data_IF_054120983549
#
_entry.id   IF_054120983549
#
_cell.length_a   1.000
_cell.length_b   1.000
_cell.length_c   1.000
_cell.angle_alpha   90.00
_cell.angle_beta   90.00
_cell.angle_gamma   90.00
#
_symmetry.space_group_name_H-M   'P 1'
#
loop_
_entity.id
_entity.type
_entity.pdbx_description
1 polymer ?
#
# COMPACT_ATOMS: atom_id res chain seq x y z
N UNK A 1 5.09 -44.84 35.12
CA UNK A 1 5.39 -43.05 35.36
C UNK A 1 6.40 -42.11 34.87
N UNK A 2 7.62 -42.92 34.13
CA UNK A 2 7.91 -42.41 33.52
C UNK A 2 7.95 -42.58 31.91
N UNK A 3 7.31 -43.42 31.28
CA UNK A 3 6.77 -43.43 30.08
C UNK A 3 5.84 -42.81 29.79
N UNK A 4 4.84 -42.70 30.71
CA UNK A 4 3.88 -41.79 30.54
C UNK A 4 4.33 -40.57 30.24
N UNK A 5 5.91 -39.90 31.06
CA UNK A 5 6.20 -38.82 30.72
C UNK A 5 6.49 -38.42 29.41
N UNK A 6 7.00 -39.36 29.15
CA UNK A 6 7.69 -39.65 27.72
C UNK A 6 6.92 -39.44 26.55
N UNK A 7 5.77 -40.26 26.78
CA UNK A 7 4.43 -40.01 25.97
C UNK A 7 3.68 -38.70 25.68
N UNK A 8 3.97 -38.06 27.04
CA UNK A 8 3.13 -37.15 27.03
C UNK A 8 3.95 -35.37 26.25
N UNK A 9 5.61 -35.51 26.18
CA UNK A 9 6.51 -34.82 25.66
C UNK A 9 6.44 -34.76 24.47
N UNK A 10 5.99 -36.15 23.78
CA UNK A 10 5.90 -36.96 22.25
C UNK A 10 4.67 -36.06 21.67
N UNK A 11 3.67 -36.11 22.31
CA UNK A 11 3.01 -35.91 21.86
C UNK A 11 2.54 -33.89 21.92
N UNK A 12 3.21 -33.57 22.78
CA UNK A 12 3.42 -32.27 23.06
C UNK A 12 4.20 -31.79 22.17
N UNK A 13 5.42 -32.60 21.58
CA UNK A 13 6.14 -31.67 21.16
C UNK A 13 5.52 -32.06 19.07
N UNK A 14 5.05 -32.95 19.06
CA UNK A 14 4.25 -33.51 17.46
C UNK A 14 3.22 -32.27 17.38
N UNK A 15 2.45 -32.19 18.25
CA UNK A 15 1.15 -30.63 18.32
C UNK A 15 1.99 -29.34 18.08
N UNK A 16 2.78 -29.46 19.13
CA UNK A 16 3.98 -27.78 18.83
C UNK A 16 4.60 -27.97 17.13
N UNK A 17 4.76 -28.73 16.69
CA UNK A 17 5.99 -28.95 15.24
C UNK A 17 4.23 -28.95 14.50
N UNK A 18 2.88 -29.43 14.56
CA UNK A 18 1.97 -29.05 13.65
C UNK A 18 1.36 -27.90 13.73
N UNK A 19 1.55 -27.09 14.47
CA UNK A 19 1.07 -25.49 15.24
C UNK A 19 1.93 -25.15 13.98
N UNK A 20 3.28 -25.20 14.33
CA UNK A 20 4.53 -24.12 13.68
C UNK A 20 4.57 -24.42 12.29
N UNK A 21 4.43 -26.08 12.21
CA UNK A 21 4.01 -26.02 10.39
C UNK A 21 3.16 -25.46 10.02
N UNK A 22 1.78 -25.42 10.33
CA UNK A 22 0.74 -24.49 10.21
C UNK A 22 0.87 -22.58 10.02
N UNK A 23 1.46 -22.60 10.94
CA UNK A 23 2.38 -20.59 10.76
C UNK A 23 2.89 -20.61 9.63
N UNK A 24 3.84 -21.10 9.48
CA UNK A 24 4.82 -21.18 8.14
C UNK A 24 3.90 -21.50 7.15
N UNK A 25 3.14 -22.00 6.96
CA UNK A 25 2.27 -22.42 5.64
C UNK A 25 1.46 -20.90 5.42
N UNK A 26 0.58 -20.74 7.01
CA UNK A 26 0.10 -19.53 6.40
C UNK A 26 0.65 -17.79 6.36
N UNK A 27 1.56 -17.94 7.30
CA UNK A 27 2.93 -16.77 6.53
C UNK A 27 3.36 -16.47 5.15
N UNK A 28 3.72 -18.01 4.77
CA UNK A 28 4.22 -18.41 3.26
C UNK A 28 2.96 -17.67 2.27
N UNK A 29 1.72 -18.13 2.54
CA UNK A 29 0.47 -18.05 2.02
C UNK A 29 -0.32 -16.39 2.00
N UNK A 30 0.18 -15.71 2.69
CA UNK A 30 0.23 -13.84 3.17
C UNK A 30 1.11 -13.43 2.25
N UNK A 31 2.28 -13.60 2.18
CA UNK A 31 3.49 -13.73 1.24
C UNK A 31 3.32 -13.53 0.03
N UNK A 32 2.40 -14.85 -0.87
CA UNK A 32 2.71 -14.94 -1.86
C UNK A 32 1.43 -13.93 -2.89
N UNK A 33 0.43 -14.17 -1.30
CA UNK A 33 -1.02 -13.37 -1.77
C UNK A 33 -0.38 -11.91 -2.17
N UNK A 34 0.27 -11.15 -0.75
CA UNK A 34 0.74 -9.73 -0.99
C UNK A 34 1.21 -9.76 -2.91
N UNK A 35 2.14 -10.50 -2.77
CA UNK A 35 3.26 -10.00 -3.94
C UNK A 35 2.20 -10.51 -5.35
N UNK A 36 1.02 -11.56 -5.11
CA UNK A 36 0.14 -10.76 -6.28
C UNK A 36 -0.67 -10.02 -6.75
N UNK A 37 -1.21 -9.48 -5.15
CA UNK A 37 -1.95 -7.98 -5.21
C UNK A 37 -1.03 -6.90 -5.71
N UNK A 38 0.46 -7.19 -5.41
CA UNK A 38 1.24 -6.06 -5.71
C UNK A 38 1.53 -6.00 -7.40
N UNK A 39 1.25 -7.29 -7.74
CA UNK A 39 1.84 -7.56 -9.40
C UNK A 39 0.39 -7.03 -10.17
N UNK A 40 -0.80 -6.95 -9.15
CA UNK A 40 -1.96 -6.65 -10.70
C UNK A 40 -2.39 -5.43 -9.92
N UNK A 41 -1.54 -4.21 -9.00
CA UNK A 41 -1.44 -3.00 -8.84
C UNK A 41 -0.43 -2.60 -9.78
N UNK A 42 0.52 -2.82 -9.71
CA UNK A 42 1.26 -2.37 -10.97
C UNK A 42 0.42 -2.46 -12.49
N UNK A 43 0.27 -4.37 -12.62
CA UNK A 43 -1.13 -4.16 -13.99
C UNK A 43 -1.67 -3.25 -14.37
N UNK A 44 -2.44 -2.40 -12.71
CA UNK A 44 -3.31 -0.80 -13.48
C UNK A 44 -2.48 -0.10 -13.81
N UNK A 45 -1.65 0.23 -13.20
CA UNK A 45 -0.80 1.49 -13.11
C UNK A 45 -0.83 1.32 -14.70
N UNK A 46 0.33 -0.33 -15.25
CA UNK A 46 0.88 0.01 -16.79
C UNK A 46 -0.34 0.39 -17.59
N UNK A 47 -1.46 -0.19 -17.44
CA UNK A 47 -2.86 0.11 -18.56
C UNK A 47 -3.15 1.67 -18.33
N UNK A 48 -3.36 2.45 -17.06
CA UNK A 48 -3.63 3.66 -17.06
C UNK A 48 -2.68 4.82 -17.61
N UNK A 49 -1.26 4.02 -17.56
CA UNK A 49 -0.22 4.87 -18.55
C UNK A 49 -0.09 4.68 -19.47
N UNK A 50 -0.56 3.74 -20.17
CA UNK A 50 -0.51 3.30 -22.02
C UNK A 50 -2.09 4.23 -22.04
N UNK A 51 -2.83 3.96 -21.16
CA UNK A 51 -4.12 5.11 -21.86
C UNK A 51 -3.61 6.37 -21.83
N UNK A 52 -2.88 6.81 -21.36
CA UNK A 52 -2.37 8.39 -20.81
C UNK A 52 -1.63 8.70 -21.64
N UNK A 53 -0.58 7.70 -22.27
CA UNK A 53 0.38 7.64 -23.49
C UNK A 53 -0.52 8.05 -24.49
N UNK A 54 -1.66 7.24 -25.19
CA UNK A 54 -2.19 6.87 -26.44
C UNK A 54 -3.27 8.08 -26.60
N UNK A 55 -3.85 8.82 -24.87
CA UNK A 55 -4.70 10.04 -25.72
C UNK A 55 -3.68 10.96 -25.90
N UNK A 56 -2.86 11.55 -25.17
CA UNK A 56 -1.53 12.36 -25.90
C UNK A 56 -1.08 11.94 -26.95
N UNK A 57 -0.76 11.13 -27.64
CA UNK A 57 -0.99 10.98 -28.84
C UNK A 57 -1.59 10.72 -30.13
N UNK A 58 -2.80 11.07 -29.51
CA UNK A 58 -4.42 11.58 -30.58
C UNK A 58 -4.49 13.52 -30.19
N UNK A 59 -3.47 13.74 -29.15
CA UNK A 59 -3.46 15.16 -29.10
C UNK A 59 -4.09 15.47 -27.98
N UNK A 60 -4.72 14.43 -26.95
CA UNK A 60 -5.43 14.76 -25.80
C UNK A 60 -4.44 16.32 -24.88
N UNK A 61 -4.98 17.07 -24.43
CA UNK A 61 -4.28 18.44 -23.38
C UNK A 61 -3.67 17.89 -22.31
N UNK A 62 -2.39 18.02 -22.15
CA UNK A 62 -1.80 17.56 -21.12
C UNK A 62 -2.35 18.23 -19.44
N UNK A 63 -2.69 17.43 -18.99
CA UNK A 63 -2.97 17.95 -17.94
C UNK A 63 -1.50 18.25 -17.14
N UNK A 64 -1.83 19.66 -16.65
CA UNK A 64 -0.46 20.39 -15.69
C UNK A 64 -0.35 19.44 -14.51
N UNK A 65 1.26 18.69 -14.64
CA UNK A 65 1.93 17.98 -13.45
C UNK A 65 1.48 18.79 -12.19
N UNK A 66 0.39 18.17 -10.74
CA UNK A 66 0.76 19.01 -10.08
C UNK A 66 1.73 18.15 -8.58
N UNK A 67 2.13 16.77 -9.02
CA UNK A 67 3.47 16.15 -8.13
C UNK A 67 4.47 16.15 -9.83
N UNK A 68 6.21 17.00 -9.18
CA UNK A 68 7.30 16.95 -9.95
C UNK A 68 8.38 17.17 -9.25
N UNK A 69 9.42 16.60 -9.59
CA UNK A 69 10.56 16.78 -8.75
C UNK A 69 10.80 17.90 -7.53
N UNK A 70 10.05 19.22 -8.10
CA UNK A 70 9.98 20.00 -6.93
C UNK A 70 9.77 19.92 -5.76
N UNK A 71 8.27 18.76 -6.15
CA UNK A 71 7.64 18.17 -4.59
C UNK A 71 8.34 17.61 -3.44
N UNK A 72 9.47 17.72 -4.11
CA UNK A 72 10.58 16.56 -2.74
C UNK A 72 10.36 17.40 -1.78
N UNK A 73 9.92 16.34 -0.29
CA UNK A 73 9.90 16.73 1.09
C UNK A 73 9.16 17.84 1.70
N UNK A 74 7.86 18.24 0.38
CA UNK A 74 6.99 19.09 0.74
C UNK A 74 5.79 18.67 0.61
N UNK A 75 5.50 17.03 0.19
CA UNK A 75 3.96 17.02 -0.02
C UNK A 75 3.16 16.48 1.93
N UNK A 76 2.35 16.90 1.94
CA UNK A 76 1.70 16.50 3.28
C UNK A 76 1.32 14.96 3.77
N UNK A 77 1.68 14.87 4.70
CA UNK A 77 1.31 13.44 4.86
C UNK A 77 -0.36 12.93 4.59
N UNK A 78 -0.65 11.72 4.15
CA UNK A 78 -1.76 11.82 3.94
C UNK A 78 -2.92 11.40 5.02
N UNK A 79 -1.67 11.06 6.14
CA UNK A 79 -2.68 10.91 7.23
C UNK A 79 -1.57 10.92 8.43
N UNK A 80 -2.35 11.17 9.34
CA UNK A 80 -1.25 11.32 11.02
C UNK A 80 -1.18 9.87 11.60
N UNK A 81 -0.72 9.40 12.01
CA UNK A 81 0.49 8.36 12.44
C UNK A 81 2.04 7.99 12.47
N UNK A 82 2.21 7.11 13.11
CA UNK A 82 3.08 6.33 12.59
C UNK A 82 3.88 5.44 11.97
N UNK A 83 5.10 5.57 11.32
CA UNK A 83 5.63 4.56 10.36
C UNK A 83 5.57 3.14 10.65
N UNK A 84 4.87 2.17 10.28
CA UNK A 84 5.15 0.74 10.35
C UNK A 84 6.56 0.16 9.47
N UNK A 85 6.03 0.76 8.41
CA UNK A 85 7.48 -0.10 7.25
C UNK A 85 7.34 1.06 6.44
N UNK A 86 8.74 0.29 6.14
CA UNK A 86 9.51 1.82 4.87
C UNK A 86 9.45 1.11 3.62
N UNK A 87 9.39 1.48 2.33
CA UNK A 87 9.77 1.23 0.90
C UNK A 87 11.42 0.74 1.29
N UNK A 88 11.04 -0.45 0.26
CA UNK A 88 12.32 -1.27 0.00
C UNK A 88 12.45 -2.19 0.38
N UNK A 89 13.39 -3.22 0.64
CA UNK A 89 13.53 -4.41 1.49
C UNK A 89 13.49 -4.13 2.73
N UNK A 90 12.46 -5.24 3.56
CA UNK A 90 12.11 -5.60 4.66
C UNK A 90 12.65 -6.96 5.19
N UNK A 91 13.00 -7.39 6.35
CA UNK A 91 13.06 -9.11 6.76
C UNK A 91 11.45 -9.67 6.55
N UNK A 92 11.35 -10.83 6.27
CA UNK A 92 10.09 -11.32 6.16
C UNK A 92 9.94 -11.99 7.21
N UNK A 93 8.80 -13.00 7.34
CA UNK A 93 8.61 -14.35 8.57
C UNK A 93 9.26 -15.52 8.02
N UNK A 94 9.82 -16.22 8.60
CA UNK A 94 10.77 -17.24 8.50
C UNK A 94 12.25 -17.23 7.89
N UNK A 95 12.64 -15.86 7.60
CA UNK A 95 14.22 -15.48 7.34
C UNK A 95 13.78 -15.05 5.12
N UNK A 96 12.51 -15.06 5.12
CA UNK A 96 12.44 -14.36 3.97
C UNK A 96 12.62 -12.84 3.74
N UNK A 97 12.75 -12.29 2.56
CA UNK A 97 12.75 -10.51 2.26
C UNK A 97 10.99 -10.52 1.49
N UNK A 98 10.63 -9.27 2.13
CA UNK A 98 9.74 -8.58 1.19
C UNK A 98 10.24 -7.44 0.59
N UNK A 99 9.63 -7.32 -0.26
CA UNK A 99 9.70 -5.93 -0.85
C UNK A 99 9.12 -4.94 -1.00
N UNK A 100 8.96 -3.70 -0.32
CA UNK A 100 7.67 -2.68 -0.23
C UNK A 100 7.72 -1.37 -1.35
N UNK A 101 6.59 -1.31 -1.71
CA UNK A 101 6.49 -0.05 -3.17
C UNK A 101 6.17 0.50 -2.30
N UNK A 102 6.11 1.32 -1.09
CA UNK A 102 5.38 2.08 -0.49
C UNK A 102 5.64 2.30 1.47
N UNK A 103 5.12 3.15 1.92
CA UNK A 103 4.81 3.09 3.55
C UNK A 103 3.94 2.45 4.01
N UNK A 104 4.38 2.33 5.46
CA UNK A 104 2.60 2.01 6.33
C UNK A 104 2.64 2.73 7.36
N UNK A 105 1.22 3.29 7.28
CA UNK A 105 1.11 4.74 8.29
C UNK A 105 0.30 4.22 9.38
N UNK A 106 0.83 3.60 10.08
CA UNK A 106 -0.18 3.03 11.03
C UNK A 106 -1.13 4.36 12.30
N UNK A 107 -2.46 4.40 11.97
CA UNK A 107 -3.51 5.48 12.39
C UNK A 107 -4.55 4.37 12.82
N UNK A 108 -5.67 5.26 13.64
CA UNK A 108 -6.89 4.73 13.96
C UNK A 108 -7.57 4.11 12.73
N UNK A 109 -8.41 3.15 13.18
CA UNK A 109 -9.65 2.93 11.71
C UNK A 109 -10.07 4.00 12.18
N UNK A 110 -10.84 4.31 10.52
CA UNK A 110 -11.88 5.75 10.81
C UNK A 110 -10.78 6.98 10.16
N UNK A 111 -9.70 6.84 10.73
CA UNK A 111 -9.06 8.28 10.43
C UNK A 111 -9.08 8.38 9.04
N UNK A 112 -9.21 9.88 8.86
CA UNK A 112 -9.76 10.59 7.21
C UNK A 112 -8.07 10.64 6.41
N UNK A 113 -8.33 9.63 5.60
CA UNK A 113 -7.18 9.97 4.21
C UNK A 113 -7.31 10.87 3.69
N UNK A 114 -5.94 11.86 2.84
CA UNK A 114 -6.28 13.34 2.15
C UNK A 114 -5.02 12.77 1.06
N UNK A 115 -5.38 13.62 0.22
CA UNK A 115 -5.16 13.96 -0.93
C UNK A 115 -3.83 14.40 -0.59
N UNK A 116 -2.20 13.76 -1.09
CA UNK A 116 -1.19 14.67 -1.27
C UNK A 116 -0.93 15.81 -2.04
N UNK A 117 -1.53 15.78 -3.18
CA UNK A 117 -1.64 17.45 -4.13
C UNK A 117 -3.06 16.54 -4.81
N UNK A 118 -3.19 17.67 -5.51
CA UNK A 118 -4.26 17.56 -6.39
C UNK A 118 -4.36 16.82 -7.94
N UNK A 119 -5.12 15.96 -7.78
CA UNK A 119 -5.12 14.99 -9.47
C UNK A 119 -6.43 14.49 -9.52
N UNK A 120 -6.76 13.77 -10.42
CA UNK A 120 -8.08 12.67 -10.87
C UNK A 120 -7.65 11.39 -10.46
N UNK A 121 -9.32 11.37 -9.65
CA UNK A 121 -9.36 9.63 -9.31
C UNK A 121 -9.44 8.78 -10.39
N UNK A 122 -8.55 8.17 -11.03
CA UNK A 122 -8.06 6.86 -12.18
C UNK A 122 -8.63 5.59 -11.72
N UNK A 123 -8.82 5.05 -10.43
CA UNK A 123 -9.25 4.05 -10.20
C UNK A 123 -9.90 3.97 -8.54
N UNK A 124 -10.59 2.74 -8.52
CA UNK A 124 -11.35 2.88 -6.99
C UNK A 124 -11.83 1.39 -7.18
N UNK A 125 -11.51 0.66 -6.03
CA UNK A 125 -11.89 -0.51 -5.50
C UNK A 125 -10.98 -1.28 -4.73
N UNK A 126 -11.98 -2.47 -4.54
CA UNK A 126 -10.88 -3.78 -3.69
C UNK A 126 -10.36 -4.51 -4.00
N UNK A 127 -9.22 -4.28 -3.80
CA UNK A 127 -8.26 -5.62 -3.80
C UNK A 127 -7.04 -6.47 -3.03
N UNK A 128 -8.07 -7.24 -2.63
CA UNK A 128 -7.56 -8.16 -1.69
C UNK A 128 -6.99 -8.04 -0.49
N UNK A 129 -5.35 -8.38 -0.43
CA UNK A 129 -5.09 -7.72 1.15
C UNK A 129 -4.73 -6.65 1.44
N UNK A 130 -4.67 -5.48 -0.17
CA UNK A 130 -4.93 -4.03 0.04
C UNK A 130 -6.07 -3.38 0.16
N UNK A 131 -7.43 -4.02 0.70
CA UNK A 131 -8.66 -3.64 0.56
C UNK A 131 -9.09 -2.53 -0.46
N UNK A 132 -9.72 -1.75 0.09
CA UNK A 132 -10.33 -0.49 -0.76
C UNK A 132 -9.11 0.56 -0.71
N UNK A 133 -9.01 1.08 -2.12
CA UNK A 133 -7.85 1.26 -2.83
C UNK A 133 -8.28 2.40 -3.70
N UNK A 134 -7.46 3.84 -3.59
CA UNK A 134 -7.82 4.67 -4.08
C UNK A 134 -6.61 4.86 -5.22
N UNK A 135 -6.53 5.83 -6.08
CA UNK A 135 -5.79 5.80 -6.94
C UNK A 135 -5.70 7.10 -8.06
N UNK A 136 -5.03 7.98 -7.76
CA UNK A 136 -4.77 9.18 -7.90
C UNK A 136 -4.08 9.78 -8.94
N UNK A 137 -3.74 10.19 -10.12
CA UNK A 137 -3.37 10.46 -11.05
C UNK A 137 -2.90 12.23 -11.25
N UNK A 138 -2.03 12.37 -10.98
CA UNK A 138 -1.05 14.01 -10.94
C UNK A 138 -0.82 14.49 -12.14
N UNK A 139 -0.85 14.46 -13.35
CA UNK A 139 0.15 14.41 -14.65
C UNK A 139 1.18 14.14 -14.52
N UNK A 140 2.36 14.62 -15.57
CA UNK A 140 3.44 14.48 -16.04
C UNK A 140 3.95 12.65 -15.56
N UNK A 141 2.93 11.72 -15.47
CA UNK A 141 3.04 10.20 -14.92
C UNK A 141 3.38 9.73 -13.97
N UNK A 142 2.96 11.09 -13.00
CA UNK A 142 3.37 10.86 -11.81
C UNK A 142 1.25 10.37 -11.02
N UNK A 143 1.32 9.14 -10.00
CA UNK A 143 0.18 8.65 -9.36
C UNK A 143 0.53 8.26 -7.88
N UNK A 144 -0.29 8.52 -7.11
CA UNK A 144 -0.32 8.12 -5.84
C UNK A 144 -1.52 7.12 -5.55
N UNK A 145 -1.60 6.16 -4.60
CA UNK A 145 -1.97 5.11 -4.32
C UNK A 145 -1.94 4.97 -2.98
N UNK A 146 -2.86 4.66 -2.50
CA UNK A 146 -3.89 4.67 -1.07
C UNK A 146 -4.64 3.40 -0.45
N UNK A 147 -3.98 2.51 -0.37
CA UNK A 147 -4.68 1.05 0.35
C UNK A 147 -4.48 1.14 1.61
N UNK A 148 -5.64 -0.16 1.77
CA UNK A 148 -6.20 -0.59 2.93
C UNK A 148 -6.82 0.36 3.29
N UNK A 149 -7.73 0.68 2.67
CA UNK A 149 -8.70 1.98 3.64
C UNK A 149 -10.16 0.91 3.64
N UNK A 150 -10.79 1.61 4.71
CA UNK A 150 -12.12 1.04 5.00
C UNK A 150 -13.25 1.02 3.87
N UNK A 151 -13.29 2.35 3.32
CA UNK A 151 -14.03 3.05 2.36
C UNK A 151 -13.26 4.10 1.62
N UNK A 152 -13.68 4.27 0.66
CA UNK A 152 -13.34 5.20 -0.24
C UNK A 152 -14.74 6.48 -0.36
N UNK A 153 -14.71 7.90 -0.26
CA UNK A 153 -15.06 8.92 -0.45
C UNK A 153 -15.44 9.66 -1.87
N UNK A 154 -14.36 9.21 -2.48
CA UNK A 154 -14.55 9.39 -3.82
C UNK A 154 -14.89 8.35 -4.88
N UNK A 155 -15.00 9.10 -6.26
CA UNK A 155 -15.33 8.11 -7.22
C UNK A 155 -14.30 8.36 -8.52
N UNK A 156 -14.29 7.41 -9.52
CA UNK A 156 -13.73 7.27 -10.82
C UNK A 156 -14.03 8.37 -11.57
N UNK A 157 -13.18 8.97 -11.52
CA UNK A 157 -12.71 10.45 -12.35
C UNK A 157 -13.12 11.94 -12.03
N UNK A 158 -13.51 11.67 -10.68
CA UNK A 158 -13.96 13.07 -9.73
C UNK A 158 -12.46 13.67 -9.89
N UNK A 159 -12.83 14.73 -9.56
CA UNK A 159 -11.04 15.75 -9.65
C UNK A 159 -11.08 15.82 -8.32
N UNK A 160 -9.99 15.90 -7.22
CA UNK A 160 -9.55 16.29 -5.87
C UNK A 160 -8.70 17.06 -5.80
N UNK A 161 -8.82 18.33 -4.91
CA UNK A 161 -7.72 18.85 -4.15
C UNK A 161 -7.14 18.34 -3.28
N UNK A 162 -5.64 18.96 -3.29
CA UNK A 162 -4.72 18.72 -2.11
C UNK A 162 -5.30 18.94 -0.93
N UNK A 163 -5.15 17.74 0.26
CA UNK A 163 -5.75 18.17 1.26
C UNK A 163 -7.52 17.36 1.52
N UNK A 164 -7.75 17.14 0.49
CA UNK A 164 -9.42 16.24 0.52
C UNK A 164 -9.14 15.16 0.78
N UNK A 165 -10.48 14.75 1.44
CA UNK A 165 -10.67 13.50 2.22
C UNK A 165 -11.16 12.44 1.20
N UNK A 166 -10.00 11.42 1.08
CA UNK A 166 -10.42 10.95 0.19
C UNK A 166 -10.92 9.32 0.14
N UNK A 167 -11.50 9.16 1.71
CA UNK A 167 -11.49 7.54 2.01
C UNK A 167 -11.20 7.34 3.71
N UNK A 168 -10.73 6.49 4.32
CA UNK A 168 -10.81 6.42 5.83
C UNK A 168 -9.81 4.77 5.89
N UNK A 169 -8.98 5.21 6.99
CA UNK A 169 -7.81 4.42 7.53
C UNK A 169 -8.96 2.86 7.93
N UNK A 170 -8.27 2.12 6.97
CA UNK A 170 -8.56 0.72 7.54
C UNK A 170 -7.88 -0.27 7.94
N UNK A 171 -7.64 -1.86 7.66
CA UNK A 171 -6.51 -2.74 8.06
C UNK A 171 -6.44 -3.32 8.89
N UNK A 172 -7.71 -3.08 10.21
CA UNK A 172 -7.49 -3.97 11.26
C UNK A 172 -7.33 -5.42 11.16
N UNK A 173 -7.90 -5.59 10.48
CA UNK A 173 -7.74 -7.51 9.88
C UNK A 173 -6.41 -7.27 9.57
N UNK A 174 -5.95 -6.61 8.88
CA UNK A 174 -4.16 -7.32 8.34
C UNK A 174 -3.09 -7.44 9.15
N UNK A 175 -2.30 -7.81 9.28
CA UNK A 175 -1.25 -8.61 10.31
C UNK A 175 -0.15 -7.54 10.84
N UNK A 176 -0.68 -6.21 9.77
CA UNK A 176 -0.15 -4.99 10.51
C UNK A 176 -0.43 -3.74 11.09
N UNK A 177 -1.71 -4.45 11.53
CA UNK A 177 -3.09 -3.68 12.13
C UNK A 177 -3.68 -2.46 11.09
N UNK A 178 -4.40 -1.37 11.84
CA UNK A 178 -4.98 -0.48 10.94
C UNK A 178 -3.85 0.08 10.62
N UNK A 179 -4.16 0.55 9.14
CA UNK A 179 -2.98 1.34 8.86
C UNK A 179 -3.38 1.91 7.72
N UNK A 180 -2.79 3.07 6.90
CA UNK A 180 -2.92 2.86 5.82
C UNK A 180 -1.53 2.72 4.80
N UNK A 181 -1.46 1.78 3.48
CA UNK A 181 -0.51 1.73 2.38
C UNK A 181 -0.61 3.04 2.13
N UNK A 182 0.44 3.65 1.75
CA UNK A 182 0.86 4.86 0.79
C UNK A 182 1.75 4.73 0.17
N UNK A 183 1.82 4.94 -1.54
CA UNK A 183 2.94 4.17 -2.60
C UNK A 183 3.10 6.02 -3.47
N UNK A 184 4.06 6.33 -4.21
CA UNK A 184 4.01 6.97 -5.11
C UNK A 184 5.26 6.38 -6.13
N UNK A 185 3.98 6.52 -7.20
CA UNK A 185 4.56 6.00 -8.57
C UNK A 185 4.90 6.87 -9.76
N UNK A 186 6.11 7.06 -10.03
CA UNK A 186 6.73 7.84 -11.13
C UNK A 186 6.48 7.47 -12.88
N UNK A 187 7.40 8.69 -13.55
CA UNK A 187 7.65 8.08 -15.08
C UNK A 187 7.55 6.16 -15.18
N UNK A 188 7.14 6.16 -16.20
CA UNK A 188 7.27 4.79 -16.31
C UNK A 188 6.79 3.80 -15.44
N UNK A 189 6.51 3.89 -14.42
CA UNK A 189 5.78 3.17 -13.44
C UNK A 189 7.08 2.82 -12.55
N UNK A 190 7.79 3.53 -11.84
CA UNK A 190 8.55 3.09 -11.16
C UNK A 190 8.17 3.97 -9.57
N UNK A 191 8.16 2.82 -8.86
CA UNK A 191 8.33 2.84 -7.25
C UNK A 191 9.25 3.67 -6.57
N UNK A 192 8.60 4.89 -6.02
CA UNK A 192 9.02 5.92 -5.65
C UNK A 192 9.06 5.83 -3.82
N UNK A 193 10.44 5.97 -3.38
CA UNK A 193 10.57 6.15 -1.74
C UNK A 193 9.43 7.12 -1.24
N UNK A 194 7.96 7.06 -0.84
CA UNK A 194 7.61 8.11 -0.29
C UNK A 194 8.10 9.04 0.60
N UNK A 195 9.10 8.31 1.54
CA UNK A 195 9.87 9.61 2.64
C UNK A 195 10.44 10.58 2.15
N UNK A 196 10.83 10.80 0.63
CA UNK A 196 11.67 11.46 -0.03
C UNK A 196 10.49 12.86 -0.18
N UNK A 197 9.71 12.39 -0.34
CA UNK A 197 8.19 13.46 -0.71
C UNK A 197 7.96 13.74 0.19
N UNK A 198 7.32 13.28 0.92
CA UNK A 198 6.73 13.77 2.05
C UNK A 198 7.71 15.28 3.27
N UNK A 199 6.65 15.80 3.67
CA UNK A 199 7.57 16.40 4.73
C UNK A 199 8.33 15.82 5.87
N UNK A 200 9.27 16.55 6.16
CA UNK A 200 9.83 15.79 7.48
C UNK A 200 9.12 15.97 8.67
N UNK A 201 8.42 14.66 9.32
CA UNK A 201 8.13 14.93 10.76
C UNK A 201 9.11 15.53 11.20
N UNK A 202 8.61 17.07 12.21
CA UNK A 202 9.09 17.72 13.52
C UNK A 202 9.22 16.74 14.68
N UNK A 203 9.98 16.75 15.16
CA UNK A 203 10.42 15.77 16.61
C UNK A 203 9.42 15.94 17.24
#
# INVERSE_FOLDING_TARGET
>A
DELNRYSDLETRRTQDLRETRRGIRAAQQRVTNSEKEENRLTDVIARLERARREALARGAATARATITTASLGTLPWPVDGNLLYRFGPAPGPDNTEITWHGVGIGSAVGAPVRAVASGTVVDVGERGTYLTTVILQHGGGYYTIYATLSDATVHLGDPVVAGEVIGHVGGASTDQGSHLHFEIRGPDQIALDPLNWLQKKQP
#
